data_IF_732214590889
#
_entry.id   IF_732214590889
#
_cell.length_a   1.000
_cell.length_b   1.000
_cell.length_c   1.000
_cell.angle_alpha   90.00
_cell.angle_beta   90.00
_cell.angle_gamma   90.00
#
_symmetry.space_group_name_H-M   'P 1'
#
loop_
_entity.id
_entity.type
_entity.pdbx_description
1 polymer ?
#
# COMPACT_ATOMS: atom_id res chain seq x y z
N UNK A 1 20.04 -20.78 6.83
CA UNK A 1 21.39 -20.70 6.63
C UNK A 1 21.68 -19.58 6.20
N UNK A 2 20.78 -18.58 5.03
CA UNK A 2 21.06 -17.76 4.99
C UNK A 2 20.58 -16.59 5.89
N UNK A 3 19.42 -16.75 6.69
CA UNK A 3 19.04 -15.97 8.11
C UNK A 3 20.34 -15.40 9.15
N UNK A 4 21.19 -16.83 9.04
CA UNK A 4 22.30 -16.42 10.09
C UNK A 4 23.49 -15.52 9.39
N UNK A 5 23.50 -15.44 8.38
CA UNK A 5 24.30 -15.11 7.11
C UNK A 5 25.13 -15.97 6.17
N UNK A 6 24.75 -17.30 6.58
CA UNK A 6 25.49 -18.34 5.79
C UNK A 6 25.25 -19.01 4.26
N UNK A 7 25.88 -18.38 3.51
CA UNK A 7 25.54 -18.37 1.89
C UNK A 7 25.78 -19.40 1.10
N UNK A 8 26.74 -20.72 1.84
CA UNK A 8 27.86 -21.56 1.48
C UNK A 8 27.30 -22.32 0.54
N UNK A 9 25.62 -22.49 0.09
CA UNK A 9 24.78 -23.47 -0.11
C UNK A 9 24.13 -22.93 -1.00
N UNK A 10 24.10 -21.54 -0.96
CA UNK A 10 23.08 -21.05 -2.23
C UNK A 10 24.10 -20.70 -3.35
N UNK A 11 22.75 -21.12 -4.33
CA UNK A 11 23.32 -21.37 -6.08
C UNK A 11 22.24 -20.42 -6.63
N UNK A 12 22.62 -20.16 -8.32
CA UNK A 12 21.97 -19.53 -9.15
C UNK A 12 21.08 -20.83 -9.71
N UNK A 13 20.12 -20.24 -11.00
CA UNK A 13 19.06 -21.21 -11.42
C UNK A 13 19.85 -21.87 -12.43
N UNK A 14 21.50 -21.69 -12.56
CA UNK A 14 22.20 -22.93 -13.32
C UNK A 14 22.93 -24.03 -12.04
N UNK A 15 22.77 -24.19 -10.93
CA UNK A 15 23.05 -24.42 -9.92
C UNK A 15 24.42 -24.12 -9.52
N UNK A 16 24.74 -23.01 -10.14
CA UNK A 16 26.45 -22.53 -9.47
C UNK A 16 26.22 -21.79 -8.02
N UNK A 17 27.45 -21.86 -7.42
CA UNK A 17 27.52 -20.86 -5.91
C UNK A 17 27.00 -19.93 -6.50
N UNK A 18 26.25 -19.05 -5.55
CA UNK A 18 26.13 -17.39 -5.48
C UNK A 18 27.35 -16.76 -4.59
N UNK A 19 28.28 -16.21 -5.22
CA UNK A 19 29.28 -15.57 -3.82
C UNK A 19 28.73 -14.25 -3.33
N UNK A 20 29.19 -14.49 -2.18
CA UNK A 20 29.07 -12.77 -1.88
C UNK A 20 30.42 -12.27 -1.52
N UNK A 21 30.42 -11.09 -1.26
CA UNK A 21 31.59 -10.42 -1.41
C UNK A 21 31.31 -9.33 -0.41
N UNK A 22 32.84 -9.32 0.63
CA UNK A 22 32.78 -8.05 1.66
C UNK A 22 32.69 -6.34 1.09
N UNK A 23 32.02 -5.89 1.10
CA UNK A 23 31.95 -4.64 0.45
C UNK A 23 33.10 -3.38 1.13
N UNK A 24 33.51 -4.05 2.10
CA UNK A 24 34.91 -3.18 3.70
C UNK A 24 35.90 -3.44 2.53
N UNK A 25 35.98 -4.17 1.76
CA UNK A 25 37.44 -4.91 0.89
C UNK A 25 37.48 -4.14 -0.70
N UNK A 26 36.56 -3.24 -1.04
CA UNK A 26 36.54 -2.66 -2.06
C UNK A 26 37.35 -1.40 -2.61
N UNK A 27 38.44 -2.08 -3.67
CA UNK A 27 39.49 -0.98 -3.91
C UNK A 27 39.54 -1.04 -5.78
N UNK A 28 39.70 -0.16 -6.35
CA UNK A 28 40.46 -0.30 -7.28
C UNK A 28 41.39 -0.93 -7.89
N UNK A 29 41.19 -1.70 -9.20
CA UNK A 29 41.98 -3.05 -9.76
C UNK A 29 43.28 -1.75 -10.66
N UNK A 30 44.27 -2.35 -10.25
CA UNK A 30 45.19 -1.66 -10.73
C UNK A 30 45.69 -2.06 -12.58
N UNK A 31 44.98 -3.80 -12.47
CA UNK A 31 45.50 -4.07 -14.02
C UNK A 31 44.20 -3.77 -14.92
N UNK A 32 43.24 -2.91 -14.27
CA UNK A 32 42.32 -2.66 -15.22
C UNK A 32 42.86 -1.97 -16.26
N UNK A 33 41.82 -2.10 -17.99
CA UNK A 33 41.91 -1.93 -18.83
C UNK A 33 40.66 -1.34 -19.38
N UNK A 34 40.53 0.57 -19.55
CA UNK A 34 39.21 0.52 -19.92
C UNK A 34 39.06 0.65 -21.32
N UNK A 35 39.81 0.15 -22.29
CA UNK A 35 39.55 0.11 -23.33
C UNK A 35 38.97 -1.51 -23.72
N UNK A 36 38.91 -2.69 -22.63
CA UNK A 36 38.26 -3.45 -22.79
C UNK A 36 36.86 -3.26 -22.30
N UNK A 37 36.10 -4.41 -21.67
CA UNK A 37 34.19 -4.35 -21.33
C UNK A 37 35.08 -4.94 -19.75
N UNK A 38 34.26 -4.73 -19.23
CA UNK A 38 34.43 -5.05 -18.20
C UNK A 38 33.77 -6.86 -17.70
N UNK A 39 34.57 -7.37 -17.19
CA UNK A 39 34.30 -8.77 -17.13
C UNK A 39 35.14 -9.59 -16.06
N UNK A 40 35.49 -10.77 -15.43
CA UNK A 40 35.69 -11.67 -14.24
C UNK A 40 37.20 -11.36 -14.76
N UNK A 41 37.79 -11.20 -15.98
CA UNK A 41 39.32 -11.19 -16.20
C UNK A 41 39.56 -9.58 -16.30
N UNK A 42 38.62 -8.63 -16.19
CA UNK A 42 38.91 -7.38 -16.32
C UNK A 42 37.88 -7.03 -15.58
N UNK A 43 38.70 -6.64 -14.41
CA UNK A 43 37.51 -6.05 -13.00
C UNK A 43 37.99 -4.54 -13.05
N UNK A 44 37.06 -3.58 -13.02
CA UNK A 44 37.23 -2.50 -12.41
C UNK A 44 37.56 -1.90 -11.14
N UNK A 45 36.89 -2.75 -10.51
CA UNK A 45 37.13 -2.88 -8.55
C UNK A 45 36.94 -4.66 -8.54
N UNK A 46 38.13 -4.46 -7.62
CA UNK A 46 38.40 -5.74 -6.77
C UNK A 46 37.73 -5.96 -5.23
N UNK A 47 37.12 -6.89 -4.94
CA UNK A 47 36.17 -7.20 -3.75
C UNK A 47 36.64 -8.53 -3.78
N UNK A 48 36.91 -8.85 -2.02
CA UNK A 48 36.98 -10.09 -1.46
C UNK A 48 35.77 -10.93 -0.93
N UNK A 49 35.97 -11.98 -1.67
CA UNK A 49 34.31 -13.06 -1.10
C UNK A 49 34.77 -12.94 0.45
N UNK A 50 33.94 -13.31 1.16
CA UNK A 50 33.44 -13.78 2.69
C UNK A 50 34.02 -15.19 2.31
N UNK A 51 34.74 -15.09 3.42
CA UNK A 51 35.65 -17.04 3.75
C UNK A 51 34.73 -17.83 3.76
N UNK A 52 34.24 -18.26 2.66
CA UNK A 52 33.69 -19.64 3.32
C UNK A 52 32.32 -19.51 2.54
N UNK A 53 31.63 -18.29 2.07
CA UNK A 53 30.56 -17.24 1.55
C UNK A 53 29.96 -17.55 2.79
N UNK A 54 30.54 -16.66 3.78
CA UNK A 54 29.84 -16.86 4.89
C UNK A 54 29.92 -15.50 5.83
N UNK A 55 29.08 -14.81 6.18
CA UNK A 55 28.95 -13.38 6.67
C UNK A 55 29.38 -13.41 8.50
N UNK A 56 30.81 -13.39 8.83
CA UNK A 56 30.77 -13.11 10.51
C UNK A 56 30.20 -12.55 11.45
N UNK A 57 29.50 -13.65 12.56
CA UNK A 57 28.41 -13.44 13.00
C UNK A 57 28.49 -11.48 14.24
N UNK A 58 29.76 -11.37 13.82
CA UNK A 58 30.09 -10.07 14.42
C UNK A 58 29.79 -8.98 13.22
N UNK A 59 29.70 -9.07 12.08
CA UNK A 59 29.11 -8.10 11.14
C UNK A 59 28.15 -7.74 10.95
N UNK A 60 27.22 -8.89 11.60
CA UNK A 60 25.86 -8.90 11.54
C UNK A 60 25.17 -7.71 12.25
N UNK A 61 24.24 -6.79 11.23
CA UNK A 61 23.59 -5.84 12.07
C UNK A 61 22.57 -5.86 13.03
N UNK A 62 22.82 -5.77 14.23
CA UNK A 62 21.70 -6.09 15.39
C UNK A 62 20.49 -5.51 14.94
N UNK A 63 20.29 -4.39 14.22
CA UNK A 63 18.82 -3.92 13.90
C UNK A 63 18.14 -4.91 12.66
N UNK A 64 18.86 -4.86 11.85
CA UNK A 64 18.63 -6.72 10.73
C UNK A 64 18.58 -7.86 11.32
N UNK A 65 18.88 -8.25 12.58
CA UNK A 65 18.72 -9.45 13.11
C UNK A 65 17.49 -9.31 13.56
N UNK A 66 17.33 -8.42 14.67
CA UNK A 66 15.79 -8.26 15.20
C UNK A 66 14.66 -7.64 14.12
N UNK A 67 14.65 -7.07 13.32
CA UNK A 67 13.80 -7.17 12.06
C UNK A 67 13.48 -8.45 11.84
N UNK A 68 14.76 -9.23 11.65
CA UNK A 68 14.59 -10.82 10.50
C UNK A 68 13.99 -11.78 11.51
N UNK A 69 13.90 -11.04 12.71
CA UNK A 69 12.79 -12.15 13.67
C UNK A 69 10.90 -12.00 13.83
N UNK A 70 11.05 -10.64 13.00
CA UNK A 70 9.27 -10.32 12.26
C UNK A 70 9.29 -10.87 10.49
N UNK A 71 10.22 -11.62 10.68
CA UNK A 71 9.90 -12.04 9.05
C UNK A 71 9.98 -13.61 9.03
N UNK A 72 8.75 -14.11 8.56
CA UNK A 72 8.31 -15.25 8.26
C UNK A 72 9.34 -16.46 8.24
N UNK A 73 9.34 -17.36 8.57
CA UNK A 73 10.05 -19.19 8.40
C UNK A 73 9.77 -19.57 7.46
N UNK A 74 10.94 -19.75 6.67
CA UNK A 74 10.14 -20.57 5.57
C UNK A 74 9.42 -21.37 5.67
N UNK A 75 8.39 -22.22 4.75
CA UNK A 75 7.32 -23.07 4.90
C UNK A 75 7.25 -23.77 3.47
N UNK A 76 8.08 -23.72 3.02
CA UNK A 76 8.41 -24.51 1.14
C UNK A 76 10.20 -25.37 1.18
N UNK A 77 10.30 -26.51 0.88
CA UNK A 77 11.92 -26.55 0.08
C UNK A 77 11.79 -26.47 -1.13
N UNK A 78 12.36 -25.71 -1.66
CA UNK A 78 12.45 -25.27 -2.92
C UNK A 78 13.72 -25.14 -3.53
N UNK A 79 14.60 -25.91 -2.51
CA UNK A 79 16.40 -26.33 -2.41
C UNK A 79 16.97 -25.35 -2.53
N UNK A 80 18.69 -25.34 -3.22
CA UNK A 80 19.42 -24.41 -2.51
C UNK A 80 19.34 -23.26 -3.44
N UNK A 81 18.56 -23.00 -4.30
CA UNK A 81 18.38 -21.82 -4.99
C UNK A 81 17.85 -20.57 -4.38
N UNK A 82 18.09 -19.37 -4.70
CA UNK A 82 17.73 -18.02 -4.25
C UNK A 82 16.81 -17.23 -5.16
N UNK A 83 15.75 -18.38 -4.05
CA UNK A 83 14.09 -18.11 -4.30
C UNK A 83 13.10 -17.91 -3.20
N UNK A 84 12.19 -17.25 -3.36
CA UNK A 84 11.20 -17.37 -2.07
C UNK A 84 10.91 -18.39 -1.89
N UNK A 85 10.60 -19.12 -0.65
CA UNK A 85 10.58 -20.29 0.13
C UNK A 85 8.81 -20.17 1.14
N UNK A 86 8.34 -18.83 1.29
CA UNK A 86 7.37 -18.65 1.93
C UNK A 86 6.39 -18.36 1.62
N UNK A 87 5.09 -19.41 1.35
CA UNK A 87 3.86 -19.52 0.68
C UNK A 87 2.45 -19.56 1.97
N UNK A 88 1.88 -18.38 1.81
CA UNK A 88 0.87 -18.30 2.34
C UNK A 88 -0.45 -18.68 1.60
N UNK A 89 -1.87 -18.89 1.86
CA UNK A 89 -2.69 -18.66 1.79
C UNK A 89 -3.42 -17.79 2.88
N UNK A 90 -4.42 -16.54 2.60
CA UNK A 90 -4.63 -16.12 3.51
C UNK A 90 -6.33 -15.37 2.58
N UNK A 91 -7.24 -15.78 3.27
CA UNK A 91 -8.62 -14.99 2.97
C UNK A 91 -8.48 -13.59 3.40
N UNK A 92 -9.27 -12.95 2.28
CA UNK A 92 -10.00 -11.66 2.78
C UNK A 92 -11.51 -11.95 2.95
N UNK A 93 -12.57 -11.18 4.04
CA UNK A 93 -13.45 -10.99 4.42
C UNK A 93 -13.96 -9.67 4.22
N UNK A 94 -15.23 -9.84 3.76
CA UNK A 94 -15.90 -8.56 3.27
C UNK A 94 -16.95 -8.01 4.37
N UNK A 95 -17.42 -7.64 4.80
CA UNK A 95 -18.72 -7.62 6.09
C UNK A 95 -19.36 -5.97 5.99
N UNK A 96 -20.77 -6.05 5.86
CA UNK A 96 -21.19 -4.71 5.60
C UNK A 96 -22.79 -4.69 5.89
N UNK A 97 -22.99 -3.86 7.00
CA UNK A 97 -24.09 -2.99 7.54
C UNK A 97 -24.74 -2.37 7.62
N UNK A 98 -25.91 -1.85 7.34
CA UNK A 98 -26.85 -0.69 7.00
C UNK A 98 -27.95 -0.77 7.26
N UNK A 99 -28.98 0.44 7.51
CA UNK A 99 -30.15 0.62 7.24
C UNK A 99 -31.14 1.99 6.46
N UNK A 100 -31.78 1.76 6.10
CA UNK A 100 -32.29 3.19 5.32
C UNK A 100 -33.82 3.32 5.97
N UNK A 101 -34.13 4.41 6.29
CA UNK A 101 -35.50 4.62 6.70
C UNK A 101 -35.57 5.91 5.46
N UNK A 102 -37.08 5.74 5.53
CA UNK A 102 -37.60 6.72 4.58
C UNK A 102 -39.09 7.32 5.34
N UNK A 103 -39.51 8.55 5.42
CA UNK A 103 -41.10 8.94 5.28
C UNK A 103 -41.56 9.49 4.15
N UNK A 104 -42.61 9.34 3.65
CA UNK A 104 -43.18 10.51 2.80
C UNK A 104 -44.97 10.99 3.70
N UNK A 105 -44.73 12.19 3.45
CA UNK A 105 -46.11 12.70 4.10
C UNK A 105 -46.16 14.07 2.99
N UNK A 106 -48.23 13.53 3.24
CA UNK A 106 -48.58 14.63 2.25
C UNK A 106 -49.38 15.86 3.42
N UNK A 107 -48.90 16.89 3.36
CA UNK A 107 -49.28 18.07 4.32
C UNK A 107 -50.68 18.75 3.52
N UNK A 108 -51.73 18.67 3.55
CA UNK A 108 -52.90 19.24 2.94
C UNK A 108 -52.90 18.50 1.62
N UNK A 109 -53.02 19.02 0.63
CA UNK A 109 -53.52 18.96 -0.85
C UNK A 109 -52.47 19.11 -1.90
N UNK A 110 -51.64 20.55 -1.69
CA UNK A 110 -50.80 21.10 -2.43
C UNK A 110 -49.13 20.77 -1.93
N UNK A 111 -48.74 19.88 -1.02
CA UNK A 111 -47.43 19.85 -0.38
C UNK A 111 -47.67 18.41 -0.55
N UNK A 112 -45.95 18.03 -0.71
CA UNK A 112 -45.43 16.74 -0.05
C UNK A 112 -44.32 16.81 0.22
N UNK A 113 -43.75 16.06 1.16
CA UNK A 113 -42.32 16.37 2.32
C UNK A 113 -41.85 14.44 1.87
N UNK A 114 -40.72 14.21 1.53
CA UNK A 114 -40.10 12.98 1.32
C UNK A 114 -39.18 13.08 2.66
N UNK A 115 -38.84 12.66 3.17
CA UNK A 115 -37.45 12.39 4.14
C UNK A 115 -36.46 11.10 4.29
N UNK A 116 -35.27 11.27 3.90
CA UNK A 116 -34.72 9.64 3.95
C UNK A 116 -33.56 9.94 4.78
N UNK A 117 -33.39 8.49 5.32
CA UNK A 117 -32.08 8.78 6.03
C UNK A 117 -31.84 7.13 5.57
N UNK A 118 -30.24 7.38 5.66
CA UNK A 118 -29.46 5.74 4.99
C UNK A 118 -28.07 6.14 5.97
N UNK A 119 -27.60 4.81 6.66
CA UNK A 119 -26.12 4.76 6.95
C UNK A 119 -25.71 3.27 6.49
N UNK A 120 -24.55 3.42 6.01
CA UNK A 120 -23.50 1.97 6.13
C UNK A 120 -22.16 1.86 6.70
N UNK A 121 -22.05 0.98 7.46
CA UNK A 121 -20.76 0.05 7.85
C UNK A 121 -20.30 -0.59 7.03
N UNK A 122 -19.04 -0.31 6.77
CA UNK A 122 -18.38 -1.91 6.35
C UNK A 122 -16.69 -1.77 6.76
N UNK A 123 -16.64 -3.36 7.08
CA UNK A 123 -14.92 -3.76 7.25
C UNK A 123 -14.87 -5.01 6.03
N UNK A 124 -13.74 -4.23 5.19
CA UNK A 124 -12.84 -5.32 4.56
C UNK A 124 -11.33 -5.22 5.31
N UNK A 125 -11.57 -7.10 6.11
CA UNK A 125 -10.34 -8.02 6.51
C UNK A 125 -9.50 -8.52 5.46
N UNK A 126 -8.63 -7.73 5.48
CA UNK A 126 -7.39 -8.05 4.38
C UNK A 126 -6.60 -9.34 4.56
N UNK A 127 -5.77 -9.65 3.75
CA UNK A 127 -4.99 -10.92 3.76
C UNK A 127 -4.10 -10.17 4.64
N UNK A 128 -3.35 -11.11 5.36
CA UNK A 128 -2.84 -10.68 6.32
C UNK A 128 -1.14 -12.57 6.10
N UNK A 129 -0.28 -11.79 5.00
CA UNK A 129 0.58 -12.57 4.84
C UNK A 129 1.64 -12.53 5.69
N UNK A 130 2.21 -11.79 6.84
CA UNK A 130 3.05 -12.29 8.24
C UNK A 130 2.17 -12.07 9.46
N UNK A 131 2.11 -12.45 10.21
CA UNK A 131 1.62 -12.36 12.01
C UNK A 131 2.42 -11.50 12.83
N UNK A 132 2.68 -10.66 11.84
CA UNK A 132 3.74 -9.90 12.79
C UNK A 132 3.35 -8.06 12.21
N UNK A 133 4.05 -6.61 12.63
CA UNK A 133 3.73 -5.60 12.47
C UNK A 133 4.64 -5.48 11.02
N UNK A 134 5.37 -6.35 10.55
CA UNK A 134 6.06 -6.22 9.51
C UNK A 134 5.45 -6.42 8.39
N UNK A 135 4.55 -6.87 8.59
CA UNK A 135 3.49 -7.29 7.50
C UNK A 135 3.30 -6.12 6.38
N UNK A 136 4.06 -6.68 4.88
CA UNK A 136 4.05 -5.87 3.80
C UNK A 136 2.01 -6.32 3.20
N UNK A 137 1.47 -6.92 3.16
CA UNK A 137 0.35 -7.05 2.74
C UNK A 137 -0.57 -5.82 3.02
N UNK A 138 -2.10 -5.86 2.38
CA UNK A 138 -2.80 -4.89 2.54
C UNK A 138 -3.20 -4.89 4.36
N UNK A 139 -3.41 -3.53 4.60
CA UNK A 139 -4.48 -2.97 5.91
C UNK A 139 -6.13 -3.04 6.18
N UNK A 140 -6.56 -3.59 6.58
CA UNK A 140 -7.92 -3.79 7.05
C UNK A 140 -8.47 -2.67 6.66
N UNK A 141 -9.77 -2.26 5.52
CA UNK A 141 -10.45 -1.22 5.18
C UNK A 141 -11.44 -1.22 5.96
N UNK A 142 -11.72 0.12 6.52
CA UNK A 142 -13.16 0.54 7.47
C UNK A 142 -13.59 1.65 6.12
N UNK A 143 -14.93 1.39 6.26
CA UNK A 143 -15.65 2.38 5.07
C UNK A 143 -16.68 2.74 5.78
N UNK A 144 -17.43 3.86 6.37
CA UNK A 144 -19.13 4.46 6.32
C UNK A 144 -19.43 5.29 5.38
N UNK A 145 -20.92 5.38 5.12
CA UNK A 145 -21.29 5.93 4.50
C UNK A 145 -22.91 6.34 5.30
N UNK A 146 -23.11 7.63 5.48
CA UNK A 146 -23.85 8.35 5.94
C UNK A 146 -24.77 9.54 4.60
N UNK A 147 -26.31 9.50 4.63
CA UNK A 147 -26.77 10.08 3.76
C UNK A 147 -28.18 10.51 4.26
N UNK A 148 -28.64 11.90 3.98
CA UNK A 148 -29.21 12.45 4.69
C UNK A 148 -30.23 13.29 3.39
N UNK A 149 -31.48 12.68 3.01
CA UNK A 149 -32.25 13.37 1.98
C UNK A 149 -33.80 14.22 2.11
N UNK A 150 -33.83 15.45 2.16
CA UNK A 150 -35.34 16.02 2.34
C UNK A 150 -35.59 16.58 0.67
N UNK A 151 -37.01 16.13 0.53
CA UNK A 151 -37.47 16.24 -1.09
C UNK A 151 -38.93 16.95 -0.64
N UNK A 152 -39.12 18.10 -0.99
CA UNK A 152 -40.06 19.08 -1.10
C UNK A 152 -40.86 18.72 -2.55
N UNK A 153 -42.27 18.94 -2.44
CA UNK A 153 -42.94 19.11 -3.77
C UNK A 153 -43.98 20.07 -3.59
N UNK A 154 -44.05 20.97 -4.08
CA UNK A 154 -45.27 22.08 -4.19
C UNK A 154 -46.45 22.26 -5.54
N UNK A 155 -47.15 21.73 -5.04
CA UNK A 155 -48.62 21.80 -6.49
C UNK A 155 -49.58 23.34 -6.14
N UNK A 156 -48.98 24.87 -6.67
CA UNK A 156 -49.36 25.79 -6.68
C UNK A 156 -50.63 26.23 -7.39
N UNK A 157 -50.82 24.88 -8.56
CA UNK A 157 -52.06 24.48 -9.34
C UNK A 157 -51.75 23.63 -10.33
N UNK A 158 -52.87 23.27 -10.59
CA UNK A 158 -52.80 21.87 -11.54
C UNK A 158 -52.40 22.29 -12.96
N UNK A 159 -51.54 23.52 -13.01
CA UNK A 159 -50.63 23.97 -13.95
C UNK A 159 -49.29 24.47 -13.70
N UNK A 160 -49.14 23.89 -12.50
CA UNK A 160 -47.70 24.99 -11.99
C UNK A 160 -47.00 23.60 -10.70
N UNK A 161 -45.86 22.97 -10.65
CA UNK A 161 -45.34 22.15 -9.73
C UNK A 161 -43.78 22.59 -9.76
N UNK A 162 -43.64 23.12 -8.22
CA UNK A 162 -42.56 23.36 -7.94
C UNK A 162 -41.47 22.28 -7.29
N UNK A 163 -40.15 21.93 -7.14
CA UNK A 163 -39.99 20.41 -6.81
C UNK A 163 -38.16 20.90 -6.11
N UNK A 164 -38.26 20.77 -4.77
CA UNK A 164 -36.93 21.00 -4.40
C UNK A 164 -36.09 19.66 -3.74
N UNK A 165 -35.24 19.84 -3.40
CA UNK A 165 -34.32 18.71 -2.53
C UNK A 165 -32.94 19.27 -2.09
N UNK A 166 -32.85 18.41 -0.98
CA UNK A 166 -31.74 18.55 -0.25
C UNK A 166 -31.11 17.68 0.32
N UNK A 167 -29.90 16.92 -0.48
CA UNK A 167 -29.11 15.90 0.12
C UNK A 167 -27.65 16.35 0.29
N UNK A 168 -27.33 15.28 1.86
CA UNK A 168 -25.72 15.44 2.33
C UNK A 168 -25.54 13.89 2.65
N UNK A 169 -24.46 13.98 1.76
CA UNK A 169 -23.90 12.48 1.46
C UNK A 169 -22.35 12.63 2.16
N UNK A 170 -22.05 12.09 3.79
CA UNK A 170 -20.50 12.38 4.03
C UNK A 170 -20.05 10.78 4.03
N UNK A 171 -18.69 10.57 3.41
CA UNK A 171 -18.33 9.11 2.58
C UNK A 171 -17.29 8.58 3.23
N UNK A 172 -16.33 7.79 4.41
CA UNK A 172 -14.95 7.88 4.93
C UNK A 172 -14.82 6.48 5.04
N UNK A 173 -13.53 6.39 4.61
CA UNK A 173 -12.37 5.24 4.26
C UNK A 173 -11.68 5.03 5.01
N UNK A 174 -11.22 4.49 5.79
CA UNK A 174 -9.97 4.36 6.34
C UNK A 174 -9.32 2.85 6.70
N UNK A 175 -7.57 3.02 6.97
CA UNK A 175 -7.22 1.98 6.95
C UNK A 175 -6.05 1.68 8.16
N UNK A 176 -5.47 0.60 8.35
CA UNK A 176 -4.41 0.74 9.42
C UNK A 176 -4.70 1.29 10.78
N UNK A 177 -5.91 1.36 11.00
CA UNK A 177 -6.16 2.03 12.77
C UNK A 177 -6.10 1.59 13.63
N UNK A 178 -5.16 2.10 14.40
CA UNK A 178 -4.47 1.47 15.70
C UNK A 178 -2.99 0.59 15.60
N UNK A 179 -2.97 0.58 14.23
CA UNK A 179 -0.95 -0.44 14.21
C UNK A 179 -0.16 1.24 13.88
N UNK A 180 0.92 0.42 14.76
CA UNK A 180 1.73 1.29 14.75
C UNK A 180 2.26 1.11 13.28
N UNK A 181 3.38 2.29 12.64
CA UNK A 181 4.19 2.26 11.36
C UNK A 181 5.35 1.15 11.73
N UNK A 182 5.80 0.16 10.17
CA UNK A 182 6.64 -0.22 10.39
C UNK A 182 7.13 0.39 9.09
N UNK A 183 8.87 0.73 9.49
CA UNK A 183 9.91 0.50 8.02
C UNK A 183 9.51 -0.32 7.13
N UNK A 184 9.60 -0.05 5.45
CA UNK A 184 9.80 -0.54 4.64
C UNK A 184 10.82 -1.14 4.31
N UNK A 185 11.24 -2.53 4.29
CA UNK A 185 12.13 -2.92 3.54
C UNK A 185 12.00 -3.79 2.39
N UNK A 186 12.53 -3.30 1.17
CA UNK A 186 12.39 -4.07 -0.20
C UNK A 186 13.96 -4.86 -0.27
N UNK A 187 13.18 -6.37 -0.72
CA UNK A 187 13.85 -7.04 -1.23
C UNK A 187 13.66 -7.74 -2.37
N UNK A 188 14.84 -7.36 -3.10
CA UNK A 188 14.69 -8.15 -4.29
C UNK A 188 15.03 -9.72 -4.46
N UNK A 189 14.76 -10.62 -5.05
CA UNK A 189 13.62 -11.10 -5.77
C UNK A 189 12.48 -12.18 -4.24
N UNK A 190 13.03 -11.36 -2.73
CA UNK A 190 12.08 -11.91 -1.50
C UNK A 190 11.06 -11.17 -1.23
N UNK A 191 9.93 -11.67 -0.76
CA UNK A 191 8.67 -10.78 -0.10
C UNK A 191 9.44 -9.30 0.71
N UNK A 192 8.88 -8.25 0.40
CA UNK A 192 9.32 -7.05 1.50
C UNK A 192 8.61 -7.68 2.94
N UNK A 193 9.52 -6.37 3.97
CA UNK A 193 8.38 -6.12 5.04
C UNK A 193 7.96 -4.81 5.46
N UNK A 194 7.18 -4.37 5.78
CA UNK A 194 6.05 -3.19 6.01
C UNK A 194 5.21 -2.63 5.03
N UNK A 195 4.50 -1.72 5.19
CA UNK A 195 3.75 -1.08 3.91
C UNK A 195 3.98 0.14 3.73
N UNK A 196 4.19 0.69 2.20
CA UNK A 196 4.16 1.72 1.64
C UNK A 196 3.21 2.93 2.44
N UNK A 197 2.09 2.57 2.51
CA UNK A 197 0.38 3.10 3.25
C UNK A 197 -0.18 2.48 4.51
N UNK A 198 0.77 2.11 5.71
CA UNK A 198 0.82 1.57 6.90
C UNK A 198 -1.19 2.32 7.27
N UNK A 199 -1.12 3.49 7.07
CA UNK A 199 -2.44 3.94 7.72
C UNK A 199 -3.01 4.98 6.13
N UNK A 200 -3.89 5.06 6.27
CA UNK A 200 -4.88 6.29 5.53
C UNK A 200 -6.45 6.59 5.63
N UNK A 201 -6.91 7.78 5.87
CA UNK A 201 -8.07 8.36 6.38
C UNK A 201 -8.55 9.10 4.72
N UNK A 202 -9.73 8.71 4.45
CA UNK A 202 -10.23 9.61 3.70
C UNK A 202 -11.70 9.89 3.74
N UNK A 203 -12.36 11.21 3.73
CA UNK A 203 -13.41 11.61 4.02
C UNK A 203 -13.79 12.29 2.88
N UNK A 204 -15.11 12.27 2.54
CA UNK A 204 -15.40 13.02 1.00
C UNK A 204 -16.55 13.27 1.89
N UNK A 205 -17.14 14.64 2.22
CA UNK A 205 -18.62 15.43 2.13
C UNK A 205 -19.47 16.18 0.97
N UNK A 206 -20.30 15.87 0.40
CA UNK A 206 -21.27 16.33 -0.75
C UNK A 206 -22.62 16.80 -0.18
N UNK A 207 -23.22 17.66 -0.41
CA UNK A 207 -24.23 18.85 -0.59
C UNK A 207 -24.76 19.13 -1.54
N UNK A 208 -25.84 18.35 -1.81
CA UNK A 208 -26.50 19.20 -3.48
C UNK A 208 -27.88 19.77 -2.80
N UNK A 209 -28.03 20.69 -3.55
CA UNK A 209 -29.53 21.30 -3.54
C UNK A 209 -29.83 21.15 -5.18
N UNK A 210 -31.12 21.02 -5.01
CA UNK A 210 -31.73 21.09 -6.16
C UNK A 210 -33.19 22.06 -6.30
N UNK A 211 -33.41 22.77 -7.36
CA UNK A 211 -34.76 23.47 -7.32
C UNK A 211 -35.28 23.40 -9.18
N UNK A 212 -36.62 22.81 -9.02
CA UNK A 212 -37.48 22.30 -10.46
C UNK A 212 -38.48 22.92 -10.49
N UNK A 213 -38.89 24.17 -11.24
CA UNK A 213 -40.17 24.97 -11.88
C UNK A 213 -40.75 24.13 -13.02
N UNK A 214 -41.81 23.22 -12.69
CA UNK A 214 -42.45 23.13 -14.13
C UNK A 214 -43.89 23.86 -14.37
N UNK A 215 -44.12 24.72 -15.46
CA UNK A 215 -45.27 24.90 -15.67
C UNK A 215 -45.95 25.42 -16.83
N UNK A 216 -47.29 25.31 -16.86
CA UNK A 216 -47.75 25.01 -18.61
C UNK A 216 -48.40 26.91 -18.87
N UNK A 217 -47.88 27.37 -19.36
CA UNK A 217 -48.55 28.92 -19.52
C UNK A 217 -49.15 29.28 -21.49
N UNK A 218 -50.59 28.61 -21.16
CA UNK A 218 -51.29 28.72 -22.37
C UNK A 218 -51.11 27.22 -23.00
N UNK A 219 -50.45 27.42 -24.56
CA UNK A 219 -50.23 26.10 -25.22
C UNK A 219 -48.94 25.96 -25.10
N UNK A 220 -47.95 26.44 -24.04
CA UNK A 220 -46.72 26.59 -23.85
C UNK A 220 -46.29 25.71 -22.39
N UNK A 221 -45.41 25.42 -22.25
CA UNK A 221 -44.62 24.44 -21.31
C UNK A 221 -43.14 24.67 -20.93
N UNK A 222 -43.12 25.58 -20.07
CA UNK A 222 -41.51 25.85 -19.77
C UNK A 222 -41.66 25.09 -18.52
N UNK A 223 -40.21 24.90 -18.41
CA UNK A 223 -39.74 24.40 -17.37
C UNK A 223 -37.77 24.49 -16.98
N UNK A 224 -37.60 25.11 -15.78
CA UNK A 224 -36.53 25.59 -15.34
C UNK A 224 -36.24 24.76 -14.12
N UNK A 225 -34.93 24.49 -14.13
CA UNK A 225 -34.26 23.99 -13.01
C UNK A 225 -32.64 24.45 -12.40
N UNK A 226 -32.47 24.38 -11.54
CA UNK A 226 -31.13 24.54 -10.86
C UNK A 226 -30.66 24.02 -9.96
N UNK A 227 -29.18 23.50 -10.08
CA UNK A 227 -28.40 22.25 -8.88
C UNK A 227 -27.50 23.15 -8.37
N UNK A 228 -27.20 23.29 -7.28
CA UNK A 228 -25.96 23.71 -6.53
C UNK A 228 -25.32 22.52 -5.65
N UNK A 229 -24.35 22.11 -5.88
CA UNK A 229 -23.05 21.11 -4.74
C UNK A 229 -21.98 21.76 -4.64
N UNK A 230 -21.95 21.69 -3.35
CA UNK A 230 -20.54 21.61 -2.61
C UNK A 230 -19.97 20.17 -1.95
N UNK A 231 -18.52 20.27 -2.49
CA UNK A 231 -17.67 19.30 -2.71
C UNK A 231 -16.11 19.25 -1.24
N UNK A 232 -16.34 18.89 -0.37
CA UNK A 232 -15.26 18.34 0.50
C UNK A 232 -14.63 17.05 1.06
N UNK A 233 -13.48 17.73 0.73
CA UNK A 233 -12.34 16.49 0.83
C UNK A 233 -11.37 16.86 2.01
N UNK A 234 -11.34 15.64 2.51
CA UNK A 234 -10.34 15.48 4.09
C UNK A 234 -9.66 14.19 3.67
N UNK A 235 -8.21 14.11 3.02
CA UNK A 235 -7.46 12.55 3.53
C UNK A 235 -6.09 13.02 3.77
N UNK A 236 -6.12 12.24 4.55
CA UNK A 236 -4.59 11.49 4.69
C UNK A 236 -3.92 10.52 4.35
N UNK A 237 -2.98 10.29 3.54
CA UNK A 237 -2.41 8.93 3.21
C UNK A 237 -0.78 9.36 2.98
N UNK A 238 -0.10 8.87 4.40
CA UNK A 238 1.28 9.32 5.01
C UNK A 238 1.42 7.97 3.55
N UNK A 239 2.87 8.19 2.88
CA UNK A 239 4.18 7.06 2.51
C UNK A 239 5.40 7.09 2.98
N UNK A 240 5.11 5.88 3.53
CA UNK A 240 6.78 5.71 4.54
C UNK A 240 6.99 6.81 5.55
N UNK A 241 5.97 5.96 6.64
CA UNK A 241 5.68 7.10 7.45
C UNK A 241 7.26 6.62 8.85
N UNK A 242 7.72 5.61 8.51
CA UNK A 242 9.03 5.06 9.14
C UNK A 242 10.52 4.93 7.93
N UNK A 243 9.90 5.55 7.47
CA UNK A 243 10.94 4.95 6.12
C UNK A 243 11.40 3.99 5.16
N UNK A 244 12.12 4.12 4.15
CA UNK A 244 12.05 2.87 3.19
C UNK A 244 13.54 2.60 3.18
N UNK A 245 13.83 1.21 2.81
CA UNK A 245 14.94 1.10 2.70
C UNK A 245 15.08 -0.47 1.75
N UNK A 246 15.94 0.13 0.82
CA UNK A 246 16.03 -0.97 -0.54
C UNK A 246 17.25 -1.70 -0.01
N UNK A 247 17.11 -3.30 -0.11
CA UNK A 247 18.39 -4.06 -0.11
C UNK A 247 18.80 -4.51 -1.73
N UNK A 248 19.65 -4.39 -2.39
CA UNK A 248 19.98 -5.34 -3.45
C UNK A 248 21.23 -5.72 -3.20
N UNK A 249 21.37 -7.01 -4.27
CA UNK A 249 22.85 -7.52 -4.69
C UNK A 249 23.98 -6.75 -5.00
N UNK A 250 23.74 -5.66 -4.84
CA UNK A 250 25.40 -4.70 -5.63
C UNK A 250 26.13 -4.28 -4.56
N UNK A 251 25.55 -4.15 -3.48
CA UNK A 251 26.75 -3.70 -2.06
C UNK A 251 27.68 -5.55 -1.92
N UNK A 252 26.92 -6.66 -1.94
CA UNK A 252 27.67 -7.86 -1.48
C UNK A 252 27.95 -8.10 -2.92
N UNK A 253 27.68 -7.68 -4.20
CA UNK A 253 27.99 -7.90 -5.16
C UNK A 253 29.52 -8.03 -5.38
N UNK A 254 30.40 -8.49 -6.37
CA UNK A 254 31.20 -8.19 -7.51
C UNK A 254 31.40 -6.90 -8.85
N UNK A 255 31.83 -5.57 -8.31
CA UNK A 255 30.96 -4.61 -9.50
C UNK A 255 31.39 -5.03 -10.25
N UNK A 256 30.28 -4.46 -11.36
CA UNK A 256 30.43 -4.84 -12.36
C UNK A 256 30.19 -6.19 -13.44
N UNK A 257 29.64 -7.38 -12.11
CA UNK A 257 29.45 -8.82 -12.79
C UNK A 257 28.64 -9.31 -12.25
N UNK A 258 27.55 -9.77 -13.12
CA UNK A 258 26.44 -10.06 -12.76
C UNK A 258 26.66 -11.58 -11.96
N UNK A 259 25.10 -12.20 -11.81
CA UNK A 259 25.05 -13.61 -10.74
C UNK A 259 26.07 -13.61 -9.87
N UNK A 260 26.24 -11.92 -8.69
CA UNK A 260 27.34 -11.99 -7.79
C UNK A 260 26.41 -11.23 -6.53
N UNK A 261 26.86 -11.97 -5.44
CA UNK A 261 25.84 -10.96 -4.58
C UNK A 261 24.63 -11.04 -3.78
N UNK A 262 23.81 -10.71 -2.93
CA UNK A 262 22.85 -11.16 -2.49
C UNK A 262 21.49 -10.02 -1.80
N UNK A 263 20.44 -9.97 -2.06
CA UNK A 263 20.04 -8.63 -1.31
C UNK A 263 19.48 -8.89 0.34
N UNK A 264 19.38 -10.00 0.64
CA UNK A 264 19.83 -10.74 1.78
C UNK A 264 20.74 -10.37 2.89
N UNK A 265 21.84 -10.78 1.80
CA UNK A 265 23.19 -9.99 2.75
C UNK A 265 23.44 -8.74 3.30
N UNK A 266 23.17 -8.18 2.39
CA UNK A 266 23.04 -6.59 2.53
C UNK A 266 22.70 -5.89 3.53
N UNK A 267 21.19 -7.01 3.67
CA UNK A 267 20.01 -6.73 4.83
C UNK A 267 20.95 -7.29 5.80
N UNK A 268 21.31 -8.29 6.24
CA UNK A 268 22.03 -8.17 7.47
C UNK A 268 23.64 -7.68 7.36
N UNK A 269 24.12 -7.12 6.49
CA UNK A 269 25.36 -6.07 6.54
C UNK A 269 24.72 -4.44 7.41
N UNK A 270 23.32 -4.60 7.37
CA UNK A 270 22.83 -3.02 7.71
C UNK A 270 23.13 -1.95 6.24
N UNK A 271 23.49 -2.54 5.23
CA UNK A 271 24.02 -1.52 3.79
C UNK A 271 22.44 -1.54 3.10
N UNK A 272 21.99 -0.60 3.19
CA UNK A 272 20.84 0.01 1.86
C UNK A 272 21.56 0.68 1.00
N UNK A 273 20.55 0.21 -0.43
CA UNK A 273 21.23 0.73 -1.50
C UNK A 273 21.16 2.03 -1.76
N UNK A 274 19.46 2.11 -1.61
CA UNK A 274 18.71 3.32 -1.09
C UNK A 274 18.14 3.37 -0.14
N UNK A 275 17.76 4.69 0.39
CA UNK A 275 16.79 5.25 1.99
C UNK A 275 15.78 5.93 1.45
N UNK A 276 14.94 6.49 1.41
CA UNK A 276 13.94 7.58 1.11
C UNK A 276 12.94 7.38 2.66
N UNK A 277 13.26 8.62 3.39
CA UNK A 277 12.51 9.29 4.31
C UNK A 277 11.13 10.55 4.05
N UNK A 278 10.17 10.55 4.12
CA UNK A 278 9.34 11.64 3.52
C UNK A 278 8.98 12.22 4.62
N UNK A 279 9.05 13.90 4.80
CA UNK A 279 9.14 14.31 5.46
C UNK A 279 7.20 14.28 5.95
N UNK A 280 7.22 14.32 7.40
CA UNK A 280 5.39 14.20 7.86
C UNK A 280 4.73 15.40 7.94
#
# INVERSE_FOLDING_TARGET
AERTGDYAHVVDDAGNQLPIFDPATTRPNPAYDPAKPVSLTNLQYLRDLFPGNVIPADRLNSLAVKALALYPQPNAAVGPFFRNNYFINSPEANTANGMIGKVDHAIGERQRVTSEIAFSNGVLDAANWFPTIANPGPSDHHFSTRRGSLGYVFTASAQTVDTASFEVTSERSSTGQGQAAFPVYDFQPYLDMGRAYPMSTNAHNTYSWSDGLSTRWRKHSLRASAQYTIYQVNSFWPVYPDGLFRFSPGLTSLPGIVNTGHAFASFLLGLPEYVLFQPQ
#
